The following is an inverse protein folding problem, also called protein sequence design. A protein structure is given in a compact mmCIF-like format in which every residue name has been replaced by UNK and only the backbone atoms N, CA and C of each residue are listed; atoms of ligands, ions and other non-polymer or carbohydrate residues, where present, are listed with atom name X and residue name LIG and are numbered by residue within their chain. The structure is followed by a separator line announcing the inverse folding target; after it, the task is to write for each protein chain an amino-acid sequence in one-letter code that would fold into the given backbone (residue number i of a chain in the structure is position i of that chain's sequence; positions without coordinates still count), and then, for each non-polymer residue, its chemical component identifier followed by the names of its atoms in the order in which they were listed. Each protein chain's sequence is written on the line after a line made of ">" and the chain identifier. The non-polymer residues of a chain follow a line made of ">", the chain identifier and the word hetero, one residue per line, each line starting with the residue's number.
data_IF_169131229944
#
_entry.id   IF_169131229944
#
_cell.length_a   1.000
_cell.length_b   1.000
_cell.length_c   1.000
_cell.angle_alpha   90.00
_cell.angle_beta   90.00
_cell.angle_gamma   90.00
#
_symmetry.space_group_name_H-M   'P 1'
#
loop_
_entity.id
_entity.type
_entity.pdbx_description
1 polymer ?
#
# COMPACT_ATOMS: atom_id res chain seq x y z
N UNK A 1 44.40 -7.44 36.24
CA UNK A 1 43.09 -7.12 35.14
C UNK A 1 43.19 -7.28 33.95
N UNK A 2 42.89 -8.85 33.30
CA UNK A 2 42.64 -9.82 32.35
C UNK A 2 41.12 -8.98 31.65
N UNK A 3 40.70 -8.04 30.55
CA UNK A 3 39.68 -7.95 29.97
C UNK A 3 39.17 -9.31 29.15
N UNK A 4 38.41 -10.11 29.23
CA UNK A 4 37.64 -10.90 28.54
C UNK A 4 36.85 -10.80 27.57
N UNK A 5 37.49 -10.21 26.31
CA UNK A 5 37.10 -10.51 24.72
C UNK A 5 35.57 -11.59 24.72
N UNK A 6 34.58 -10.50 24.75
CA UNK A 6 33.04 -11.67 24.58
C UNK A 6 33.27 -11.78 23.12
N UNK A 7 33.99 -12.68 22.27
CA UNK A 7 33.66 -13.09 20.63
C UNK A 7 32.46 -13.53 20.72
N UNK A 8 31.62 -12.29 19.84
CA UNK A 8 30.54 -12.72 19.45
C UNK A 8 30.08 -13.73 18.14
N UNK A 9 29.47 -15.17 19.44
CA UNK A 9 29.87 -16.08 18.36
C UNK A 9 28.70 -15.76 17.39
N UNK A 10 28.83 -15.87 15.78
CA UNK A 10 28.00 -16.30 14.87
C UNK A 10 27.40 -17.34 14.47
N UNK A 11 26.12 -17.46 14.30
CA UNK A 11 25.90 -18.94 14.83
C UNK A 11 26.22 -19.72 13.48
N UNK A 12 26.87 -21.20 14.15
CA UNK A 12 27.51 -22.15 12.86
C UNK A 12 26.30 -22.14 11.77
N UNK A 13 26.79 -22.11 10.75
CA UNK A 13 25.84 -23.32 10.18
C UNK A 13 26.23 -24.84 9.74
N UNK A 14 25.58 -25.75 11.06
CA UNK A 14 25.73 -27.16 11.29
C UNK A 14 25.59 -27.58 9.40
N UNK A 15 26.56 -28.00 9.30
CA UNK A 15 26.68 -29.31 7.57
C UNK A 15 25.28 -30.14 7.53
N UNK A 16 24.46 -30.13 6.84
CA UNK A 16 23.09 -30.87 6.94
C UNK A 16 23.22 -32.31 6.96
N UNK A 17 24.09 -33.39 7.68
CA UNK A 17 24.65 -34.70 7.38
C UNK A 17 23.25 -35.47 8.22
N UNK A 18 22.73 -34.19 9.01
CA UNK A 18 21.61 -35.33 10.41
C UNK A 18 20.40 -34.62 10.00
N UNK A 19 19.75 -34.39 9.07
CA UNK A 19 18.25 -33.42 8.81
C UNK A 19 18.15 -34.50 7.90
N UNK A 20 16.80 -35.20 8.19
CA UNK A 20 15.53 -35.69 7.50
C UNK A 20 14.79 -35.02 7.05
N UNK A 21 14.90 -34.69 5.64
CA UNK A 21 13.94 -33.70 4.83
C UNK A 21 13.06 -35.24 4.27
N UNK A 22 11.68 -35.17 4.39
CA UNK A 22 10.55 -35.77 4.48
C UNK A 22 9.70 -34.47 4.12
N UNK A 23 8.26 -35.65 3.63
CA UNK A 23 7.42 -35.24 3.31
C UNK A 23 6.93 -34.18 4.32
N UNK A 24 6.76 -33.98 5.99
CA UNK A 24 6.39 -33.64 6.55
C UNK A 24 6.91 -32.28 6.83
N UNK A 25 8.69 -32.26 6.49
CA UNK A 25 9.22 -31.27 6.16
C UNK A 25 8.99 -30.32 5.31
N UNK A 26 8.91 -31.25 4.20
CA UNK A 26 8.54 -30.50 2.68
C UNK A 26 7.18 -29.44 2.74
N UNK A 27 6.34 -30.11 3.29
CA UNK A 27 4.45 -29.75 3.82
C UNK A 27 5.26 -28.36 4.78
N UNK A 28 5.53 -28.36 6.07
CA UNK A 28 6.07 -27.29 6.72
C UNK A 28 6.56 -25.89 6.14
N UNK A 29 7.59 -26.05 5.35
CA UNK A 29 8.62 -25.13 4.83
C UNK A 29 8.04 -24.53 3.53
N UNK A 30 7.07 -25.28 3.19
CA UNK A 30 6.15 -24.63 1.50
C UNK A 30 4.95 -23.89 3.13
N UNK A 31 4.68 -24.25 4.08
CA UNK A 31 3.40 -23.24 4.89
C UNK A 31 4.10 -21.85 5.44
N UNK A 32 5.43 -22.62 5.45
CA UNK A 32 6.22 -21.40 6.14
C UNK A 32 6.27 -20.29 5.06
N UNK A 33 7.23 -20.32 3.93
CA UNK A 33 7.22 -19.81 2.45
C UNK A 33 5.47 -19.12 2.71
N UNK A 34 4.54 -19.80 2.68
CA UNK A 34 3.32 -19.18 2.38
C UNK A 34 2.68 -17.90 3.47
N UNK A 35 3.16 -17.94 4.72
CA UNK A 35 2.99 -17.22 5.73
C UNK A 35 3.76 -15.94 5.53
N UNK A 36 4.81 -16.39 5.35
CA UNK A 36 6.08 -15.42 5.12
C UNK A 36 5.83 -14.33 4.22
N UNK A 37 5.69 -14.87 2.99
CA UNK A 37 5.03 -13.98 1.72
C UNK A 37 3.53 -13.51 2.17
N UNK A 38 2.49 -13.77 3.03
CA UNK A 38 1.38 -13.29 3.43
C UNK A 38 1.95 -11.87 4.46
N UNK A 39 3.03 -12.12 4.84
CA UNK A 39 3.17 -11.21 6.10
C UNK A 39 3.34 -10.30 5.17
N UNK A 40 4.83 -10.59 4.23
CA UNK A 40 5.08 -9.29 3.49
C UNK A 40 4.25 -8.04 3.09
N UNK A 41 3.14 -8.77 1.97
CA UNK A 41 2.11 -8.39 1.43
C UNK A 41 1.18 -7.45 2.18
N UNK A 42 0.94 -7.88 3.59
CA UNK A 42 0.20 -7.37 4.50
C UNK A 42 0.94 -6.28 4.73
N UNK A 43 2.13 -6.32 5.31
CA UNK A 43 3.22 -5.39 5.81
C UNK A 43 2.90 -4.11 4.34
N UNK A 44 3.23 -4.41 3.23
CA UNK A 44 3.42 -3.36 2.00
C UNK A 44 2.10 -2.92 2.37
N UNK A 45 0.67 -3.32 2.07
CA UNK A 45 -0.59 -3.01 1.79
C UNK A 45 -0.70 -1.83 2.41
N UNK A 46 -0.27 -2.58 4.07
CA UNK A 46 -0.49 -1.01 5.09
C UNK A 46 0.30 -0.09 5.27
N UNK A 47 1.73 -0.14 4.91
CA UNK A 47 2.31 0.72 4.54
C UNK A 47 2.07 1.67 3.51
N UNK A 48 1.68 1.27 2.34
CA UNK A 48 0.91 2.11 1.49
C UNK A 48 -0.29 2.58 1.66
N UNK A 49 -1.20 2.04 2.30
CA UNK A 49 -2.89 2.68 3.11
C UNK A 49 -2.36 3.89 4.12
N UNK A 50 -1.25 3.88 4.52
CA UNK A 50 -0.68 5.11 5.34
C UNK A 50 -0.36 6.68 4.50
N UNK A 51 0.00 5.60 3.47
CA UNK A 51 0.79 6.52 2.54
C UNK A 51 -0.22 7.37 1.56
N UNK A 52 -1.07 6.50 1.28
CA UNK A 52 -2.27 7.16 0.58
C UNK A 52 -3.09 7.85 1.40
N UNK A 53 -3.43 7.34 2.81
CA UNK A 53 -4.34 8.59 3.78
C UNK A 53 -3.25 9.72 4.00
N UNK A 54 -2.52 9.54 4.10
CA UNK A 54 -1.96 10.95 3.66
C UNK A 54 -1.72 11.96 3.05
N UNK A 55 -1.48 11.21 1.85
CA UNK A 55 -1.93 11.94 0.44
C UNK A 55 -3.41 12.75 0.33
N UNK A 56 -4.20 11.77 0.95
CA UNK A 56 -5.58 12.39 0.70
C UNK A 56 -6.18 13.20 1.83
N UNK A 57 -5.78 13.19 3.15
CA UNK A 57 -5.58 14.34 4.20
C UNK A 57 -5.12 15.44 3.74
N UNK A 58 -3.72 15.64 2.60
CA UNK A 58 -3.36 17.05 2.31
C UNK A 58 -3.67 17.57 1.18
N UNK A 59 -4.10 16.83 0.01
CA UNK A 59 -4.80 16.75 -0.94
C UNK A 59 -6.34 17.83 -0.15
N UNK A 60 -6.85 17.12 0.55
CA UNK A 60 -8.09 17.65 1.32
C UNK A 60 -8.21 18.74 2.42
N UNK A 61 -6.76 18.97 2.72
CA UNK A 61 -6.84 20.21 3.48
C UNK A 61 -6.05 21.64 2.25
N UNK A 62 -5.61 21.20 1.17
CA UNK A 62 -5.55 22.08 0.65
C UNK A 62 -7.28 22.46 -0.48
N UNK A 63 -7.62 21.95 -0.21
CA UNK A 63 -9.43 22.27 -0.73
C UNK A 63 -9.81 22.41 0.06
N UNK A 64 -10.26 22.57 1.47
CA UNK A 64 -10.85 22.60 2.48
C UNK A 64 -10.47 24.13 3.42
N UNK A 65 -8.85 24.63 3.58
CA UNK A 65 -8.82 25.61 3.20
C UNK A 65 -8.76 26.52 2.61
N UNK A 66 -9.22 26.59 1.66
CA UNK A 66 -8.79 27.11 0.16
C UNK A 66 -7.34 28.13 0.67
N UNK A 67 -6.23 27.01 0.11
CA UNK A 67 -4.93 27.35 0.51
C UNK A 67 -4.53 28.64 -0.73
N UNK A 68 -4.55 28.53 -1.92
CA UNK A 68 -4.72 29.82 -2.73
C UNK A 68 -4.77 30.41 -2.88
N UNK A 69 -6.19 30.92 -2.22
CA UNK A 69 -7.42 31.91 -2.30
C UNK A 69 -6.45 33.01 -0.57
N UNK A 70 -6.26 31.85 0.53
CA UNK A 70 -5.85 32.53 1.35
C UNK A 70 -4.48 32.70 1.66
N UNK A 71 -3.42 31.67 1.19
CA UNK A 71 -1.86 32.62 1.14
C UNK A 71 -1.40 32.92 -0.33
N UNK A 72 -2.09 32.59 -1.34
CA UNK A 72 -1.53 32.85 -2.51
C UNK A 72 -1.44 32.02 -3.42
N UNK A 73 -1.35 32.39 -4.45
CA UNK A 73 -1.29 31.11 -6.11
C UNK A 73 0.32 30.20 -5.56
N UNK A 74 1.13 30.44 -5.07
CA UNK A 74 2.41 30.05 -4.45
C UNK A 74 2.56 29.22 -3.23
N UNK A 75 1.68 28.95 -2.97
CA UNK A 75 1.41 28.69 -1.21
C UNK A 75 1.86 26.77 -1.91
N UNK A 76 1.31 25.96 -2.51
CA UNK A 76 1.40 24.44 -2.72
C UNK A 76 3.17 24.08 -2.80
N UNK A 77 3.68 25.58 -3.96
CA UNK A 77 5.18 25.27 -3.90
C UNK A 77 5.90 25.39 -2.28
N UNK A 78 5.30 26.36 -2.18
CA UNK A 78 6.27 26.88 -0.13
C UNK A 78 6.12 26.26 0.59
N UNK A 79 4.84 24.92 0.54
CA UNK A 79 4.39 23.56 1.40
C UNK A 79 5.09 22.81 1.14
N UNK A 80 5.54 22.68 -0.26
CA UNK A 80 6.16 21.46 -0.72
C UNK A 80 7.80 21.71 -0.21
N UNK A 81 8.26 23.20 -0.12
CA UNK A 81 9.66 23.64 0.58
C UNK A 81 9.65 23.75 2.11
N UNK A 82 8.61 23.83 2.60
CA UNK A 82 8.51 23.92 4.01
C UNK A 82 8.74 22.35 4.48
N UNK A 83 7.95 21.43 4.07
CA UNK A 83 8.10 19.89 4.01
C UNK A 83 8.99 19.39 3.84
N UNK A 84 10.19 19.58 2.58
CA UNK A 84 11.29 18.97 2.19
C UNK A 84 12.47 19.37 3.06
N UNK A 85 12.64 20.59 3.51
CA UNK A 85 13.40 20.80 4.36
C UNK A 85 13.34 20.23 5.71
N UNK A 86 12.02 19.99 6.52
CA UNK A 86 11.88 19.34 7.69
C UNK A 86 12.77 17.99 7.49
N UNK A 87 11.61 17.32 6.21
CA UNK A 87 11.80 16.00 5.98
C UNK A 87 12.90 15.91 4.72
N UNK A 88 14.07 15.89 4.53
CA UNK A 88 14.98 16.05 3.33
C UNK A 88 15.24 14.65 3.09
N UNK A 89 15.04 13.57 3.42
CA UNK A 89 15.28 12.30 3.17
C UNK A 89 13.45 11.72 2.65
N UNK A 90 12.85 12.18 2.97
CA UNK A 90 11.46 12.17 2.44
C UNK A 90 10.79 12.28 1.16
N UNK A 91 10.20 11.10 0.15
CA UNK A 91 9.95 10.85 -1.00
C UNK A 91 8.56 10.71 -1.30
N UNK A 92 8.11 12.02 -2.21
CA UNK A 92 6.62 12.54 -2.65
C UNK A 92 6.20 13.73 -1.96
N UNK A 93 7.04 14.24 -1.41
CA UNK A 93 7.14 16.05 -1.00
C UNK A 93 7.20 16.98 -1.84
N UNK A 94 6.87 16.60 -2.75
CA UNK A 94 7.53 17.42 -4.67
C UNK A 94 6.45 18.64 -4.72
N UNK A 95 6.46 19.72 -5.10
CA UNK A 95 4.84 20.34 -5.64
C UNK A 95 4.07 19.50 -6.66
N UNK A 96 4.55 19.17 -7.85
CA UNK A 96 4.21 18.51 -8.50
C UNK A 96 2.93 17.48 -8.21
N UNK A 97 3.83 16.67 -7.01
CA UNK A 97 2.71 15.29 -6.35
C UNK A 97 2.08 15.88 -5.08
N UNK A 98 2.21 17.01 -4.60
CA UNK A 98 1.31 18.22 -3.42
C UNK A 98 0.01 18.20 -4.41
N UNK A 99 0.28 19.04 -5.93
CA UNK A 99 -1.01 19.40 -6.71
C UNK A 99 -1.79 17.90 -7.31
N UNK A 100 -1.07 16.84 -7.16
CA UNK A 100 -1.74 15.59 -7.55
C UNK A 100 -2.33 15.06 -6.42
N UNK A 101 -2.15 15.19 -5.22
CA UNK A 101 -3.39 14.85 -4.20
C UNK A 101 -4.05 15.64 -4.05
N UNK A 102 -4.31 16.87 -4.46
CA UNK A 102 -5.37 17.92 -4.26
C UNK A 102 -6.29 17.70 -5.43
N UNK A 103 -5.57 17.32 -6.85
CA UNK A 103 -6.77 16.98 -7.96
C UNK A 103 -7.11 15.07 -7.24
N UNK A 104 -6.14 14.92 -6.94
CA UNK A 104 -6.79 13.19 -6.83
C UNK A 104 -7.86 13.20 -5.11
N UNK A 105 -8.11 13.65 -4.70
CA UNK A 105 -9.10 14.59 -3.42
C UNK A 105 -10.01 15.20 -4.60
N UNK A 106 -10.04 15.82 -4.83
CA UNK A 106 -11.20 16.45 -6.07
C UNK A 106 -11.67 15.60 -6.57
N UNK A 107 -11.17 14.76 -7.54
CA UNK A 107 -11.63 13.88 -8.46
C UNK A 107 -12.66 12.56 -8.23
N UNK A 108 -12.19 12.80 -6.51
CA UNK A 108 -13.01 11.04 -5.84
C UNK A 108 -14.17 12.25 -5.03
N UNK A 109 -14.03 13.22 -4.26
CA UNK A 109 -15.01 13.82 -3.43
C UNK A 109 -16.44 14.13 -3.87
N UNK A 110 -16.32 14.81 -5.25
CA UNK A 110 -17.68 14.96 -5.42
C UNK A 110 -18.62 13.92 -5.73
N UNK A 111 -17.96 12.61 -5.29
CA UNK A 111 -19.03 10.86 -5.36
C UNK A 111 -19.05 10.64 -4.58
N UNK A 112 -18.77 11.17 -2.75
CA UNK A 112 -18.36 10.40 -1.47
C UNK A 112 -19.22 8.96 -1.59
N UNK A 113 -20.36 9.57 -1.45
CA UNK A 113 -21.65 8.37 -1.39
C UNK A 113 -21.61 6.97 -2.48
N UNK A 114 -21.61 7.23 -3.45
CA UNK A 114 -21.75 6.40 -4.70
C UNK A 114 -19.62 5.47 -4.42
N UNK A 115 -18.54 6.13 -4.28
CA UNK A 115 -17.48 5.60 -3.64
C UNK A 115 -17.54 4.47 -2.80
N UNK A 116 -18.32 4.91 -1.72
CA UNK A 116 -18.01 4.14 -0.09
C UNK A 116 -18.98 2.96 -1.00
N UNK A 117 -19.88 3.11 -1.48
CA UNK A 117 -20.97 1.88 -1.94
C UNK A 117 -20.68 1.15 -3.16
N UNK A 118 -19.54 1.24 -3.70
CA UNK A 118 -18.48 0.64 -5.03
C UNK A 118 -17.98 -0.42 -4.36
N UNK A 119 -17.03 0.68 -3.30
CA UNK A 119 -16.02 -0.18 -2.39
C UNK A 119 -16.50 -0.88 -1.75
N UNK A 120 -17.63 -0.79 -0.87
CA UNK A 120 -18.68 -2.09 -0.11
C UNK A 120 -18.68 -3.47 -0.87
N UNK A 121 -18.84 -3.22 -2.46
CA UNK A 121 -19.52 -3.84 -3.39
C UNK A 121 -18.28 -4.78 -3.89
N UNK A 122 -16.88 -4.00 -3.76
CA UNK A 122 -16.03 -4.42 -4.62
C UNK A 122 -14.81 -5.41 -3.36
N UNK A 123 -15.04 -5.51 -2.25
CA UNK A 123 -15.06 -5.84 -0.99
C UNK A 123 -15.79 -7.62 -0.64
N UNK A 124 -17.01 -7.15 -1.06
CA UNK A 124 -18.04 -8.74 -1.52
C UNK A 124 -18.00 -9.07 -2.62
N UNK A 125 -17.17 -8.57 -3.53
CA UNK A 125 -16.48 -9.71 -4.25
C UNK A 125 -16.15 -10.42 -4.55
N UNK A 126 -16.04 -11.52 -4.77
CA UNK A 126 -14.63 -12.77 -4.41
C UNK A 126 -13.38 -12.71 -5.22
N UNK A 127 -12.95 -10.91 -5.93
CA UNK A 127 -11.89 -10.53 -6.60
C UNK A 127 -10.39 -11.10 -5.36
N UNK A 128 -10.88 -10.99 -3.88
CA UNK A 128 -9.80 -10.65 -2.96
C UNK A 128 -9.69 -11.89 -2.07
N UNK A 129 -10.69 -13.32 -2.46
CA UNK A 129 -10.40 -14.41 -2.03
C UNK A 129 -9.05 -15.46 -1.89
N UNK A 130 -8.05 -15.48 -3.16
CA UNK A 130 -6.96 -16.46 -2.64
C UNK A 130 -6.22 -15.59 -1.87
N UNK A 131 -6.03 -14.30 -1.64
CA UNK A 131 -5.23 -13.08 -0.82
C UNK A 131 -5.14 -13.70 0.57
N UNK A 132 -6.65 -13.59 0.89
CA UNK A 132 -7.03 -12.81 2.58
C UNK A 132 -7.81 -13.82 2.48
N UNK A 133 -7.68 -14.48 3.58
CA UNK A 133 -8.10 -14.97 5.11
C UNK A 133 -7.70 -13.93 5.69
N UNK A 134 -8.13 -12.96 5.77
CA UNK A 134 -7.83 -11.15 6.27
C UNK A 134 -9.20 -10.62 7.20
N UNK A 135 -8.75 -11.10 8.33
CA UNK A 135 -10.02 -10.23 8.88
C UNK A 135 -10.59 -8.83 8.87
N UNK A 136 -11.68 -9.54 8.21
CA UNK A 136 -12.34 -8.03 7.53
C UNK A 136 -12.66 -6.60 8.69
N UNK A 137 -13.04 -7.48 9.65
CA UNK A 137 -13.22 -7.10 10.96
C UNK A 137 -11.56 -5.59 11.59
N UNK A 138 -10.53 -6.19 11.65
CA UNK A 138 -9.52 -5.47 11.72
C UNK A 138 -8.78 -4.30 10.67
N UNK A 139 -9.25 -4.52 9.00
CA UNK A 139 -9.05 -3.68 8.33
C UNK A 139 -9.93 -2.91 8.51
N UNK A 140 -11.28 -2.38 8.62
CA UNK A 140 -11.85 -1.67 8.77
C UNK A 140 -11.62 -0.52 10.02
N UNK A 141 -11.42 -1.60 11.34
CA UNK A 141 -10.83 -0.59 12.36
C UNK A 141 -9.65 0.20 12.22
N UNK A 142 -8.70 0.00 10.97
CA UNK A 142 -7.68 0.87 10.80
C UNK A 142 -7.25 1.65 9.78
N UNK A 143 -8.50 1.62 9.17
CA UNK A 143 -8.46 2.80 7.51
C UNK A 143 -10.02 3.46 7.78
N UNK A 144 -9.90 3.76 9.02
CA UNK A 144 -11.41 4.53 9.14
C UNK A 144 -12.11 5.03 8.51
N UNK A 145 -11.61 5.69 7.40
CA UNK A 145 -12.15 6.37 6.56
C UNK A 145 -11.46 6.36 4.74
N UNK A 146 -10.83 5.53 4.71
CA UNK A 146 -10.38 5.12 3.57
C UNK A 146 -10.35 3.76 2.98
N UNK A 147 -10.77 4.18 1.45
CA UNK A 147 -11.37 2.83 1.23
C UNK A 147 -10.14 1.39 0.95
N UNK A 148 -10.45 0.43 1.71
CA UNK A 148 -9.36 -0.65 1.36
C UNK A 148 -8.65 -1.07 -0.10
N UNK A 149 -9.51 -0.70 -1.02
CA UNK A 149 -9.30 -1.59 -2.31
C UNK A 149 -7.81 -0.45 -3.22
N UNK A 150 -8.05 0.76 -2.59
CA UNK A 150 -7.06 1.91 -2.86
C UNK A 150 -5.92 1.72 -2.39
N UNK A 151 -5.67 0.90 -0.73
CA UNK A 151 -4.63 0.69 -0.46
C UNK A 151 -3.15 -0.45 -1.01
N UNK A 152 -4.48 -1.69 -1.94
CA UNK A 152 -3.38 -2.20 -2.95
C UNK A 152 -2.70 -1.83 -4.19
N UNK A 153 -3.36 -0.52 -4.38
CA UNK A 153 -2.92 0.35 -5.64
C UNK A 153 -2.01 1.64 -5.67
N UNK A 154 -1.00 1.04 -5.84
CA UNK A 154 0.36 2.31 -5.54
C UNK A 154 0.20 3.50 -6.13
N UNK A 155 0.67 4.60 -5.22
CA UNK A 155 0.33 5.92 -5.78
C UNK A 155 0.77 6.17 -6.89
N UNK A 156 1.71 5.78 -7.57
CA UNK A 156 1.79 6.26 -8.98
C UNK A 156 0.65 5.85 -10.14
N UNK A 157 0.29 4.76 -9.85
CA UNK A 157 -0.75 4.29 -10.76
C UNK A 157 -2.28 5.11 -10.24
N UNK A 158 -2.63 5.34 -9.00
CA UNK A 158 -3.40 5.96 -8.65
C UNK A 158 -3.42 7.52 -9.64
N UNK A 159 -2.40 8.28 -9.36
CA UNK A 159 -2.02 9.61 -10.70
C UNK A 159 -2.22 9.03 -11.80
N UNK A 160 -1.88 7.81 -12.80
CA UNK A 160 -2.20 7.67 -13.98
C UNK A 160 -3.75 7.74 -14.52
N UNK A 161 -4.27 6.61 -13.19
CA UNK A 161 -5.73 6.36 -13.77
C UNK A 161 -6.60 7.88 -13.25
N UNK A 162 -6.54 8.55 -12.36
CA UNK A 162 -6.97 9.99 -12.19
C UNK A 162 -6.82 11.23 -13.75
N UNK A 163 -5.64 10.88 -14.16
CA UNK A 163 -5.17 11.55 -15.27
C UNK A 163 -5.90 10.99 -16.72
N UNK A 164 -6.10 9.97 -16.50
CA UNK A 164 -6.84 9.30 -18.16
C UNK A 164 -8.39 8.96 -17.94
N UNK A 165 -8.55 8.75 -16.62
CA UNK A 165 -10.16 8.50 -16.37
C UNK A 165 -11.14 9.76 -16.28
N UNK A 166 -12.40 10.08 -16.99
CA UNK A 166 -13.20 11.37 -17.16
C UNK A 166 -14.57 10.69 -15.82
N UNK A 167 -14.36 9.35 -15.42
CA UNK A 167 -15.53 9.52 -14.24
C UNK A 167 -14.81 8.55 -13.18
N UNK A 168 -15.22 8.26 -11.97
CA UNK A 168 -15.09 7.65 -10.84
C UNK A 168 -15.27 6.44 -10.96
N UNK A 169 -16.81 6.15 -11.92
CA UNK A 169 -16.68 4.60 -12.26
C UNK A 169 -15.47 4.20 -12.83
N UNK A 170 -15.31 4.48 -13.71
CA UNK A 170 -13.87 4.35 -14.96
C UNK A 170 -12.70 4.09 -14.20
N UNK A 171 -12.51 4.74 -13.61
CA UNK A 171 -11.31 4.80 -12.31
C UNK A 171 -11.54 3.65 -11.22
N UNK A 172 -12.55 3.06 -10.88
CA UNK A 172 -12.88 1.86 -9.73
C UNK A 172 -12.81 0.61 -10.75
N UNK A 173 -12.96 1.13 -12.20
CA UNK A 173 -12.95 -0.57 -12.97
C UNK A 173 -11.21 -0.30 -12.86
N UNK A 174 -10.62 0.70 -13.31
CA UNK A 174 -9.13 0.16 -13.30
C UNK A 174 -8.37 -0.29 -11.65
N UNK A 175 -8.89 0.22 -10.91
CA UNK A 175 -8.42 -0.13 -9.57
C UNK A 175 -8.73 -1.34 -9.51
N UNK A 176 -9.64 -1.97 -9.81
CA UNK A 176 -10.34 -3.41 -9.46
C UNK A 176 -9.27 -4.39 -10.72
N UNK A 177 -9.23 -3.40 -11.93
CA UNK A 177 -8.08 -4.48 -12.58
C UNK A 177 -6.71 -5.23 -12.20
N UNK A 178 -6.25 -3.28 -11.56
CA UNK A 178 -4.80 -3.19 -10.67
C UNK A 178 -4.47 -4.29 -9.76
N UNK A 179 -5.66 -4.62 -8.92
CA UNK A 179 -5.77 -5.77 -7.99
C UNK A 179 -5.86 -6.95 -8.48
N UNK A 180 -6.44 -7.14 -9.77
CA UNK A 180 -6.90 -8.46 -10.24
C UNK A 180 -5.59 -9.17 -11.14
N UNK A 181 -3.97 -8.18 -11.36
CA UNK A 181 -3.33 -8.26 -12.28
C UNK A 181 -2.20 -8.77 -11.35
N UNK A 182 -1.94 -7.75 -10.21
CA UNK A 182 -1.14 -7.47 -9.13
C UNK A 182 -1.82 -9.45 -7.81
N UNK A 183 -2.67 -9.44 -8.35
CA UNK A 183 -3.11 -11.19 -7.44
C UNK A 183 -2.01 -12.08 -8.58
N UNK A 184 -2.27 -12.07 -9.64
CA UNK A 184 -2.08 -13.03 -10.88
C UNK A 184 -0.90 -12.75 -10.72
N UNK A 185 -0.03 -11.79 -10.41
CA UNK A 185 0.94 -11.99 -10.85
C UNK A 185 1.86 -12.74 -9.35
N UNK A 186 1.35 -12.52 -8.33
CA UNK A 186 1.70 -12.88 -7.51
C UNK A 186 1.46 -14.34 -6.64
N UNK A 187 0.19 -15.03 -7.92
CA UNK A 187 0.28 -16.08 -8.05
C UNK A 187 0.93 -16.83 -8.60
N UNK A 188 1.28 -16.78 -10.28
CA UNK A 188 2.35 -17.38 -11.07
C UNK A 188 3.86 -17.31 -10.65
N UNK A 189 4.26 -16.24 -9.81
CA UNK A 189 5.58 -16.13 -9.36
C UNK A 189 5.49 -17.37 -7.88
N UNK A 190 4.57 -17.62 -7.22
CA UNK A 190 4.46 -18.46 -6.85
C UNK A 190 4.53 -20.26 -7.14
N UNK A 191 4.00 -20.27 -8.21
CA UNK A 191 3.50 -21.25 -8.90
C UNK A 191 5.16 -21.68 -10.08
N UNK A 192 5.59 -20.47 -10.10
CA UNK A 192 7.46 -20.68 -10.92
C UNK A 192 8.31 -21.58 -9.87
N UNK A 193 7.97 -21.18 -8.24
CA UNK A 193 9.02 -21.72 -7.60
C UNK A 193 9.03 -22.58 -7.12
N UNK A 194 8.14 -23.51 -7.75
CA UNK A 194 7.65 -25.03 -7.39
C UNK A 194 8.30 -25.78 -8.43
N UNK A 195 9.06 -25.47 -9.49
CA UNK A 195 9.38 -26.08 -10.43
C UNK A 195 11.27 -25.98 -10.44
#
# INVERSE_FOLDING_TARGET
>A
MKEENEISQTPRIVKSHDIRIDGDYAEWIAELKHRYRSAQVKASVRVNAEKLLFNWELGRDLVQKKAEERWGAGVVEQVSLDLQREFPNAEGLSAPNLWAMKRWYLFYNQHDAKLLQTVIEMNGAKLLQPVIEFDKKKLQQFVGEFPTPFAYVPWGHHIAIISKCKSVDEALFYIGKTIEQGANEFTISAKRAHH
#
